data_IF_851721586184
#
_entry.id   IF_851721586184
#
_cell.length_a   1.000
_cell.length_b   1.000
_cell.length_c   1.000
_cell.angle_alpha   90.00
_cell.angle_beta   90.00
_cell.angle_gamma   90.00
#
_symmetry.space_group_name_H-M   'P 1'
#
loop_
_entity.id
_entity.type
_entity.pdbx_description
1 polymer ?
#
# COMPACT_ATOMS: atom_id res chain seq x y z
N UNK A 1 -22.59 -5.68 2.72
CA UNK A 1 -22.50 -4.76 1.19
C UNK A 1 -21.09 -4.77 0.83
N UNK A 2 -21.26 -5.54 -0.22
CA UNK A 2 -19.60 -5.54 -1.48
C UNK A 2 -19.15 -4.22 -1.79
N UNK A 3 -18.01 -3.80 -2.33
CA UNK A 3 -17.17 -3.29 -2.49
C UNK A 3 -17.29 -3.46 -4.33
N UNK A 4 -17.56 -2.16 -4.94
CA UNK A 4 -17.33 -2.18 -6.55
C UNK A 4 -16.23 -1.93 -6.91
N UNK A 5 -15.98 -1.96 -8.13
CA UNK A 5 -14.66 -1.18 -8.60
C UNK A 5 -14.65 0.05 -8.88
N UNK A 6 -13.33 0.72 -8.26
CA UNK A 6 -13.42 1.91 -8.35
C UNK A 6 -12.07 2.43 -9.13
N UNK A 7 -11.94 3.63 -9.16
CA UNK A 7 -10.79 4.25 -10.11
C UNK A 7 -9.63 4.74 -8.78
N UNK A 8 -8.67 4.62 -9.22
CA UNK A 8 -7.05 5.13 -8.54
C UNK A 8 -5.88 5.81 -9.57
N UNK A 9 -5.56 6.71 -8.95
CA UNK A 9 -4.26 7.34 -10.08
C UNK A 9 -3.72 7.43 -8.85
N UNK A 10 -2.28 7.23 -9.46
CA UNK A 10 -0.99 7.75 -8.17
C UNK A 10 -0.42 9.01 -8.30
N UNK A 11 -0.27 10.00 -7.50
CA UNK A 11 -0.24 11.40 -7.26
C UNK A 11 0.63 11.96 -5.93
N UNK A 12 1.68 13.10 -6.94
CA UNK A 12 2.48 13.36 -5.70
C UNK A 12 3.03 12.55 -5.30
N UNK A 13 4.34 13.16 -3.99
CA UNK A 13 4.89 12.39 -3.75
C UNK A 13 5.44 12.51 -2.08
N UNK A 14 6.16 11.42 -1.35
CA UNK A 14 6.27 12.26 0.28
C UNK A 14 7.22 11.29 0.86
N UNK A 15 7.55 11.72 2.03
CA UNK A 15 8.36 10.37 2.64
C UNK A 15 7.75 10.20 4.31
N UNK A 16 8.32 8.92 4.60
CA UNK A 16 7.92 8.53 5.94
C UNK A 16 9.48 8.34 7.06
N UNK A 17 9.38 8.70 8.04
CA UNK A 17 10.61 8.32 9.04
C UNK A 17 11.86 9.48 8.96
N UNK A 18 12.01 10.68 8.26
CA UNK A 18 12.71 11.41 7.86
C UNK A 18 13.64 10.54 6.72
N UNK A 19 13.26 10.46 5.83
CA UNK A 19 13.91 9.87 4.96
C UNK A 19 14.06 8.41 4.55
N UNK A 20 13.36 7.42 5.25
CA UNK A 20 13.58 6.71 5.47
C UNK A 20 12.88 5.74 4.62
N UNK A 21 11.44 6.25 4.33
CA UNK A 21 10.96 5.68 2.71
C UNK A 21 10.30 6.45 2.32
N UNK A 22 10.55 6.64 0.76
CA UNK A 22 10.06 7.46 -0.69
C UNK A 22 8.46 7.04 -0.62
N UNK A 23 7.63 7.55 -1.28
CA UNK A 23 6.41 7.06 -1.55
C UNK A 23 5.83 8.04 -2.28
N UNK A 24 4.98 7.48 -3.65
CA UNK A 24 3.70 8.09 -4.09
C UNK A 24 2.75 8.31 -3.51
N UNK A 25 1.91 8.92 -3.15
CA UNK A 25 0.19 9.13 -3.18
C UNK A 25 -1.02 8.55 -3.86
N UNK A 26 -1.97 8.42 -3.50
CA UNK A 26 -2.82 8.15 -4.14
C UNK A 26 -4.08 9.28 -3.95
N UNK A 27 -4.61 9.25 -4.90
CA UNK A 27 -6.19 9.68 -5.52
C UNK A 27 -7.44 8.80 -6.14
N UNK A 28 -8.27 9.83 -6.28
CA UNK A 28 -9.32 8.96 -7.04
C UNK A 28 -10.64 8.09 -5.65
N UNK A 29 -10.75 7.06 -5.61
CA UNK A 29 -11.65 6.39 -4.62
C UNK A 29 -11.10 6.27 -3.76
N UNK A 30 -10.18 7.42 -2.77
CA UNK A 30 -9.62 7.02 -1.61
C UNK A 30 -10.57 6.68 -0.53
N UNK A 31 -12.21 7.38 -0.51
CA UNK A 31 -13.04 6.78 0.12
C UNK A 31 -13.18 5.37 0.61
N UNK A 32 -13.83 4.67 -0.72
CA UNK A 32 -13.80 3.57 -1.17
C UNK A 32 -12.41 3.10 -0.59
N UNK A 33 -11.08 3.15 -0.98
CA UNK A 33 -9.82 2.74 -0.55
C UNK A 33 -9.96 2.70 1.38
N UNK A 34 -10.56 3.84 1.95
CA UNK A 34 -10.41 3.48 3.25
C UNK A 34 -11.29 2.57 3.93
N UNK A 35 -12.21 2.25 3.33
CA UNK A 35 -13.71 1.47 3.54
C UNK A 35 -13.25 0.22 3.15
N UNK A 36 -12.14 -0.74 2.51
CA UNK A 36 -11.78 -1.73 2.01
C UNK A 36 -10.32 -2.10 3.45
N UNK A 37 -9.78 -0.91 3.50
CA UNK A 37 -8.26 -1.14 4.16
C UNK A 37 -9.30 -1.08 5.38
N UNK A 38 -10.51 -0.39 6.39
CA UNK A 38 -10.92 -1.10 7.70
C UNK A 38 -11.61 -2.01 7.80
N UNK A 39 -12.30 -2.23 6.73
CA UNK A 39 -12.92 -4.17 6.85
C UNK A 39 -11.74 -4.99 6.61
N UNK A 40 -10.76 -5.33 6.34
CA UNK A 40 -9.76 -5.76 5.74
C UNK A 40 -8.84 -6.07 7.21
N UNK A 41 -8.58 -4.73 7.96
CA UNK A 41 -8.14 -5.06 9.31
C UNK A 41 -8.92 -5.34 10.06
N UNK A 42 -10.70 -5.12 10.26
CA UNK A 42 -11.45 -5.84 10.80
C UNK A 42 -11.65 -7.36 10.73
N UNK A 43 -11.09 -7.63 9.04
CA UNK A 43 -10.94 -9.19 9.18
C UNK A 43 -9.67 -9.58 9.72
N UNK A 44 -8.52 -8.99 9.82
CA UNK A 44 -7.49 -9.36 10.26
C UNK A 44 -7.92 -9.79 11.91
N UNK A 45 -8.28 -8.97 12.52
CA UNK A 45 -8.59 -9.15 14.17
C UNK A 45 -9.31 -10.36 14.08
N UNK A 46 -10.60 -10.21 13.83
CA UNK A 46 -11.69 -11.76 13.84
C UNK A 46 -10.40 -12.98 13.44
N UNK A 47 -9.77 -12.93 12.94
CA UNK A 47 -8.72 -13.90 12.48
C UNK A 47 -7.73 -14.24 13.73
N UNK A 48 -7.64 -13.39 14.17
CA UNK A 48 -6.67 -13.27 15.67
C UNK A 48 -5.31 -12.94 14.98
N UNK A 49 -5.36 -12.13 13.84
CA UNK A 49 -4.22 -11.58 14.09
C UNK A 49 -3.94 -9.95 14.66
N UNK A 50 -2.72 -9.94 15.58
CA UNK A 50 -2.26 -8.95 16.06
C UNK A 50 -2.71 -7.93 15.50
N UNK A 51 -3.38 -6.52 15.54
CA UNK A 51 -3.48 -5.51 15.10
C UNK A 51 -2.30 -4.80 15.82
N UNK A 52 -1.42 -3.79 14.69
CA UNK A 52 -0.34 -2.89 15.99
C UNK A 52 -1.31 -1.74 16.48
N UNK A 53 -0.66 -0.82 16.89
CA UNK A 53 -1.04 0.50 16.73
C UNK A 53 -1.83 0.97 16.14
N UNK A 54 -3.23 1.76 16.22
CA UNK A 54 -4.13 2.56 15.20
C UNK A 54 -3.45 3.68 15.02
N UNK A 55 -3.09 3.65 13.51
CA UNK A 55 -2.33 4.38 12.62
C UNK A 55 -2.78 4.86 11.80
N UNK A 56 -3.19 6.44 11.88
CA UNK A 56 -3.90 6.62 10.46
C UNK A 56 -4.04 6.36 9.25
N UNK A 57 -4.99 5.46 8.38
CA UNK A 57 -4.65 5.22 6.64
C UNK A 57 -3.80 6.35 6.06
N UNK A 58 -2.60 5.99 5.32
CA UNK A 58 -2.16 6.65 4.08
C UNK A 58 -2.35 5.81 2.83
N UNK A 59 -3.51 6.23 2.41
CA UNK A 59 -2.59 5.52 0.83
C UNK A 59 -1.60 5.69 0.11
N UNK A 60 -0.70 5.28 -0.16
CA UNK A 60 0.27 5.21 -0.63
C UNK A 60 1.07 4.21 -1.32
N UNK A 61 2.10 4.63 -2.59
CA UNK A 61 2.65 3.48 -3.11
C UNK A 61 4.08 3.61 -2.40
N UNK A 62 4.88 2.86 -1.80
CA UNK A 62 6.69 2.79 -1.41
C UNK A 62 7.39 2.33 -2.33
N UNK A 63 7.92 3.70 -3.12
CA UNK A 63 8.84 3.55 -4.31
C UNK A 63 10.25 3.18 -3.54
N UNK A 64 10.56 3.62 -2.63
CA UNK A 64 12.00 3.49 -2.13
C UNK A 64 11.83 3.41 -0.76
N UNK A 65 12.87 2.56 -0.01
CA UNK A 65 12.68 2.50 1.42
C UNK A 65 14.17 1.91 1.64
N UNK A 66 14.95 2.94 2.88
CA UNK A 66 16.06 2.35 2.94
C UNK A 66 16.41 2.51 4.55
N UNK A 67 17.12 1.92 5.45
CA UNK A 67 17.51 1.28 6.82
C UNK A 67 18.11 2.82 7.11
N UNK A 68 18.84 3.10 6.13
CA UNK A 68 19.56 4.32 6.39
C UNK A 68 19.01 5.54 6.10
N UNK A 69 19.01 6.93 6.98
CA UNK A 69 18.15 8.10 6.14
C UNK A 69 18.86 8.47 5.16
N UNK A 70 18.00 8.58 3.69
CA UNK A 70 18.69 9.61 2.46
C UNK A 70 17.69 10.63 2.28
N UNK A 71 18.63 12.13 1.93
CA UNK A 71 17.88 12.91 1.18
C UNK A 71 16.73 12.80 0.54
N UNK A 72 15.74 12.80 1.07
CA UNK A 72 14.84 11.98 -0.36
C UNK A 72 14.12 13.77 -0.75
N UNK A 73 14.81 14.83 -0.41
CA UNK A 73 13.82 16.25 -0.96
C UNK A 73 13.74 16.06 -2.50
N UNK A 74 15.21 15.73 -3.31
CA UNK A 74 15.20 16.41 -5.11
C UNK A 74 13.82 15.03 -5.38
N UNK A 75 13.64 13.91 -4.56
CA UNK A 75 12.35 12.88 -5.18
C UNK A 75 11.06 13.48 -5.04
N UNK A 76 10.93 13.92 -3.65
CA UNK A 76 9.79 14.77 -3.06
C UNK A 76 9.46 16.02 -4.28
N UNK A 77 10.10 16.37 -4.74
CA UNK A 77 10.35 17.60 -5.32
C UNK A 77 10.03 16.85 -6.48
N UNK A 78 10.54 16.41 -7.39
CA UNK A 78 10.35 15.72 -8.69
C UNK A 78 8.63 15.30 -9.00
N UNK A 79 8.28 14.36 -7.61
CA UNK A 79 7.21 13.89 -7.68
C UNK A 79 5.68 15.29 -7.64
N UNK A 80 5.84 15.97 -7.30
CA UNK A 80 4.66 16.91 -6.73
C UNK A 80 3.98 17.38 -7.58
N UNK A 81 4.46 17.44 -8.58
CA UNK A 81 3.49 17.68 -9.96
C UNK A 81 2.95 15.94 -11.08
N UNK A 82 3.82 15.07 -10.22
CA UNK A 82 3.33 13.48 -10.99
C UNK A 82 1.76 13.27 -10.91
N UNK A 83 1.55 12.78 -12.17
CA UNK A 83 0.52 12.19 -11.76
C UNK A 83 0.40 10.71 -13.21
N UNK A 84 0.08 9.63 -12.73
CA UNK A 84 0.35 8.45 -13.08
C UNK A 84 -1.47 8.24 -13.76
N UNK A 85 -1.10 7.23 -15.18
CA UNK A 85 -2.70 6.65 -15.37
C UNK A 85 -3.22 6.48 -14.73
N UNK A 86 -4.68 6.79 -14.50
CA UNK A 86 -6.09 5.73 -13.66
C UNK A 86 -5.84 4.65 -13.99
N UNK A 87 -6.39 4.03 -12.75
CA UNK A 87 -6.37 2.23 -13.59
C UNK A 87 -7.73 1.60 -12.48
N UNK A 88 -8.28 0.64 -13.13
CA UNK A 88 -9.68 0.38 -12.20
C UNK A 88 -9.31 -0.42 -10.99
N UNK A 89 -9.34 -0.56 -9.63
CA UNK A 89 -9.25 -1.28 -8.65
C UNK A 89 -10.38 -2.48 -8.79
N UNK A 90 -9.83 -3.97 -9.23
CA UNK A 90 -10.43 -4.99 -9.58
C UNK A 90 -10.44 -6.24 -8.22
N UNK A 91 -9.59 -5.95 -7.07
CA UNK A 91 -9.70 -7.46 -6.54
C UNK A 91 -8.72 -6.52 -5.80
N UNK A 92 -9.36 -7.16 -3.86
CA UNK A 92 -8.30 -7.16 -2.96
C UNK A 92 -7.41 -8.61 -2.73
N UNK A 93 -5.86 -8.22 -2.75
CA UNK A 93 -5.23 -9.61 -2.32
C UNK A 93 -4.98 -10.21 -1.17
N UNK A 94 -4.94 -11.02 -0.44
CA UNK A 94 -4.16 -11.33 0.83
C UNK A 94 -2.94 -12.03 0.34
N UNK A 95 -1.92 -11.28 1.00
CA UNK A 95 -0.09 -11.56 0.82
C UNK A 95 0.28 -12.33 1.59
N UNK A 96 0.86 -12.76 1.56
CA UNK A 96 1.97 -13.88 2.78
C UNK A 96 3.35 -12.85 2.01
N UNK A 97 4.10 -12.31 2.99
CA UNK A 97 5.84 -11.88 2.38
C UNK A 97 6.68 -12.81 3.17
N UNK A 98 7.55 -13.49 3.04
CA UNK A 98 8.77 -14.13 3.22
C UNK A 98 10.09 -13.32 3.07
N UNK A 99 10.21 -13.17 4.29
CA UNK A 99 11.87 -11.91 4.61
C UNK A 99 13.03 -12.73 4.26
N UNK A 100 13.78 -11.90 3.55
CA UNK A 100 15.07 -12.24 3.41
C UNK A 100 15.82 -13.07 4.89
N UNK A 101 16.18 -14.15 5.04
CA UNK A 101 16.45 -14.90 6.38
C UNK A 101 18.17 -15.21 6.12
N UNK A 102 18.12 -15.36 5.02
CA UNK A 102 19.69 -16.22 4.71
C UNK A 102 21.19 -15.28 4.89
N UNK A 103 20.88 -13.33 5.20
CA UNK A 103 21.73 -12.82 5.95
C UNK A 103 22.56 -12.37 4.31
N UNK A 104 22.03 -12.26 3.21
CA UNK A 104 23.00 -11.96 2.07
C UNK A 104 22.34 -10.48 1.44
N UNK A 105 23.62 -9.34 1.78
CA UNK A 105 23.21 -8.25 1.91
C UNK A 105 22.36 -7.77 0.25
N UNK A 106 21.16 -7.29 1.01
CA UNK A 106 20.33 -6.31 -0.71
C UNK A 106 19.59 -7.56 -0.94
N UNK A 107 19.25 -8.94 -0.10
CA UNK A 107 18.16 -9.82 -0.36
C UNK A 107 17.01 -9.16 -0.19
N UNK A 108 16.18 -8.94 -1.16
CA UNK A 108 14.54 -8.33 -1.34
C UNK A 108 13.16 -9.24 -0.63
N UNK A 109 12.30 -8.80 0.07
CA UNK A 109 11.39 -9.80 0.34
C UNK A 109 10.81 -10.30 -0.67
N UNK A 110 10.13 -11.79 -1.17
CA UNK A 110 8.98 -12.10 -1.95
C UNK A 110 7.68 -11.97 -1.18
N UNK A 111 6.98 -12.13 -2.14
CA UNK A 111 5.71 -11.98 -1.89
C UNK A 111 4.79 -12.83 -2.66
N UNK A 112 3.84 -13.18 -1.76
CA UNK A 112 2.95 -14.34 -2.99
C UNK A 112 1.70 -13.85 -2.55
N UNK A 113 0.75 -13.80 -3.26
CA UNK A 113 -0.91 -13.56 -3.20
C UNK A 113 -1.91 -14.99 -3.02
N UNK A 114 -1.72 -15.60 -1.50
CA UNK A 114 -2.34 -16.75 -1.21
C UNK A 114 -3.72 -16.71 -1.15
N UNK A 115 -4.62 -15.42 -1.74
CA UNK A 115 -5.87 -15.35 -1.76
C UNK A 115 -6.14 -14.08 -2.60
N UNK A 116 -7.19 -13.79 -3.48
CA UNK A 116 -7.72 -12.55 -3.86
C UNK A 116 -9.73 -12.86 -3.53
N UNK A 117 -10.03 -11.49 -3.67
CA UNK A 117 -11.70 -11.73 -3.77
C UNK A 117 -11.43 -10.41 -4.36
N UNK A 118 -12.48 -10.95 -5.59
CA UNK A 118 -12.71 -10.09 -7.04
C UNK A 118 -13.72 -8.83 -6.08
N UNK A 119 -13.69 -7.62 -6.70
CA UNK A 119 -14.89 -6.39 -6.22
C UNK A 119 -16.46 -6.87 -7.29
N UNK A 120 -17.23 -6.09 -6.80
CA UNK A 120 -18.46 -5.97 -7.42
C UNK A 120 -19.11 -7.43 -8.02
N UNK A 121 -18.78 -8.57 -8.41
CA UNK A 121 -19.14 -9.85 -8.79
C UNK A 121 -20.15 -10.72 -8.34
N UNK A 122 -21.18 -10.99 -7.71
CA UNK A 122 -22.51 -11.63 -6.70
C UNK A 122 -21.74 -13.06 -6.93
N UNK A 123 -21.45 -13.53 -5.98
CA UNK A 123 -21.63 -14.97 -5.73
C UNK A 123 -23.33 -15.69 -6.07
#
# INVERSE_FOLDING_TARGET
>A
RRTEPFELTLRGGGQFGRGRALWAGAEGGLATLRLLADRAESAGRRAGVEMGEHRRYRPHLTLARSRQAFDARPYVEALAGFTGPAWTVTDLALVRSFLPDSGVPGEQPRYEAVARSPLGVSG
#
